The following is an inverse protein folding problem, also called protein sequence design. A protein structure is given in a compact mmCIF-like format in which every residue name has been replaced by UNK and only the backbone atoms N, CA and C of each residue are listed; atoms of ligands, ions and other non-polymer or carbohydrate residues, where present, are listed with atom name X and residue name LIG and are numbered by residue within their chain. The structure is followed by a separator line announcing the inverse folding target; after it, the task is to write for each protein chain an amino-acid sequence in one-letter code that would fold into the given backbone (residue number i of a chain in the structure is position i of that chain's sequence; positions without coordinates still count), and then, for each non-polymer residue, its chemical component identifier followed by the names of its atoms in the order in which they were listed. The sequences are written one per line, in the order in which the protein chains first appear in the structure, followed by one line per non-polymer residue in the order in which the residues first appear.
data_IF_977822909200
#
_entry.id   IF_977822909200
#
_cell.length_a   1.000
_cell.length_b   1.000
_cell.length_c   1.000
_cell.angle_alpha   90.00
_cell.angle_beta   90.00
_cell.angle_gamma   90.00
#
_symmetry.space_group_name_H-M   'P 1'
#
loop_
_entity.id
_entity.type
_entity.pdbx_description
1 polymer ?
#
# COMPACT_ATOMS: atom_id res chain seq x y z
N UNK A 1 7.60 9.48 -5.04
CA UNK A 1 7.41 8.37 -3.37
C UNK A 1 8.62 8.72 -3.12
N UNK A 2 8.44 8.20 -1.34
CA UNK A 2 9.09 8.08 -0.60
C UNK A 2 9.46 6.92 -0.44
N UNK A 3 10.68 6.16 0.28
CA UNK A 3 11.47 4.66 0.80
C UNK A 3 12.04 5.66 1.76
N UNK A 4 11.75 5.10 3.11
CA UNK A 4 12.50 5.15 4.30
C UNK A 4 12.94 3.55 5.06
N UNK A 5 14.39 4.25 5.58
CA UNK A 5 14.83 3.28 6.06
C UNK A 5 14.92 2.91 7.88
N UNK A 6 14.67 2.21 8.10
CA UNK A 6 15.27 1.82 9.46
C UNK A 6 15.35 0.65 10.14
N UNK A 7 16.33 0.52 11.19
CA UNK A 7 17.29 -0.51 11.45
C UNK A 7 16.33 -1.79 12.33
N UNK A 8 15.38 -1.08 12.32
CA UNK A 8 13.88 -2.52 12.80
C UNK A 8 12.54 -2.38 12.53
N UNK A 9 11.79 -3.58 12.87
CA UNK A 9 10.25 -3.39 12.12
C UNK A 9 9.45 -2.88 13.59
N UNK A 10 9.76 -2.40 14.95
CA UNK A 10 8.97 -2.05 15.81
C UNK A 10 8.17 -0.39 15.52
N UNK A 11 6.72 -0.27 16.41
CA UNK A 11 6.41 0.87 15.86
C UNK A 11 6.80 1.99 15.78
N UNK A 12 7.75 2.19 17.25
CA UNK A 12 9.02 3.59 17.05
C UNK A 12 9.53 3.60 15.43
N UNK A 13 9.46 2.65 14.77
CA UNK A 13 10.01 2.97 13.54
C UNK A 13 8.91 4.11 12.54
N UNK A 14 7.56 3.25 12.26
CA UNK A 14 7.06 4.04 11.57
C UNK A 14 5.77 4.89 12.12
N UNK A 15 5.97 5.38 13.71
CA UNK A 15 5.58 6.55 14.21
C UNK A 15 6.62 7.49 13.74
N UNK A 16 7.62 7.06 13.99
CA UNK A 16 9.01 8.23 13.76
C UNK A 16 9.03 8.56 12.22
N UNK A 17 8.74 7.81 11.17
CA UNK A 17 8.08 8.36 9.72
C UNK A 17 7.03 8.95 9.67
N UNK A 18 6.07 8.66 10.06
CA UNK A 18 4.90 9.58 10.32
C UNK A 18 4.78 10.97 11.01
N UNK A 19 5.36 10.87 11.84
CA UNK A 19 5.65 12.62 12.89
C UNK A 19 4.40 13.02 12.95
N UNK A 20 4.00 14.08 12.48
CA UNK A 20 2.93 15.11 12.41
C UNK A 20 1.70 14.53 12.13
N UNK A 21 1.42 13.31 10.63
CA UNK A 21 0.85 13.06 10.18
C UNK A 21 -0.90 13.00 10.60
N UNK A 22 -1.74 13.28 10.26
CA UNK A 22 -3.22 12.90 10.64
C UNK A 22 -4.18 12.47 9.53
N UNK A 23 -3.85 12.25 8.37
CA UNK A 23 -4.30 11.93 7.03
C UNK A 23 -5.07 10.02 7.10
N UNK A 24 -5.56 9.41 6.04
CA UNK A 24 -5.28 7.81 6.11
C UNK A 24 -4.10 7.14 5.73
N UNK A 25 -3.86 6.54 6.58
CA UNK A 25 -2.68 5.44 6.45
C UNK A 25 -2.88 4.17 5.85
N UNK A 26 -2.48 3.74 4.84
CA UNK A 26 -3.16 2.36 4.10
C UNK A 26 -2.17 0.96 4.09
N UNK A 27 -1.91 0.28 4.93
CA UNK A 27 -0.78 -0.42 5.28
C UNK A 27 -1.74 -2.44 5.09
N UNK A 28 -0.93 -3.13 4.96
CA UNK A 28 -1.10 -4.54 4.94
C UNK A 28 -1.65 -5.13 5.97
N UNK A 29 -1.94 -4.33 7.05
CA UNK A 29 -2.62 -5.02 8.70
C UNK A 29 -1.16 -5.56 9.18
N UNK A 30 -0.07 -5.41 8.92
CA UNK A 30 1.26 -5.93 9.74
C UNK A 30 0.62 -5.59 11.20
N UNK A 31 1.08 -6.40 12.38
CA UNK A 31 0.79 -5.82 13.84
C UNK A 31 1.45 -4.66 13.84
N UNK A 32 2.61 -4.14 14.13
CA UNK A 32 2.65 -2.98 14.53
C UNK A 32 2.01 -1.97 14.15
N UNK A 33 1.46 -2.05 12.71
CA UNK A 33 0.86 -0.91 11.99
C UNK A 33 -0.38 -0.62 12.65
N UNK A 34 -0.93 -1.25 13.42
CA UNK A 34 -2.01 -1.19 14.12
C UNK A 34 -2.66 -0.46 15.86
N UNK A 35 -1.04 -0.10 16.21
CA UNK A 35 -0.57 0.55 17.31
C UNK A 35 -0.47 2.10 17.09
N UNK A 36 -0.41 2.84 15.44
CA UNK A 36 -0.62 3.79 14.48
C UNK A 36 -2.06 4.68 14.57
N UNK A 37 -2.72 4.12 15.88
CA UNK A 37 -4.27 4.81 16.19
C UNK A 37 -4.23 5.92 17.02
N UNK A 38 -5.33 6.75 16.79
CA UNK A 38 -5.77 7.78 17.65
C UNK A 38 -6.14 7.28 19.22
N UNK A 39 -6.24 5.89 19.22
CA UNK A 39 -6.61 5.23 20.96
C UNK A 39 -5.99 4.76 21.48
N UNK A 40 -4.73 4.53 21.12
CA UNK A 40 -3.55 4.15 21.62
C UNK A 40 -2.40 4.93 22.26
N UNK A 41 -2.49 6.31 21.68
CA UNK A 41 -1.85 7.78 21.58
C UNK A 41 -2.35 9.06 21.86
N UNK A 42 -2.58 9.85 22.71
CA UNK A 42 -3.10 11.33 22.79
C UNK A 42 -2.91 12.18 22.23
N UNK A 43 -1.22 11.62 22.17
CA UNK A 43 -0.03 12.73 21.66
C UNK A 43 0.24 12.27 20.71
N UNK A 44 0.34 11.01 20.01
CA UNK A 44 1.04 10.85 18.77
C UNK A 44 -0.20 10.01 17.51
N UNK A 45 0.24 10.34 16.52
CA UNK A 45 -0.46 10.38 15.28
C UNK A 45 -2.10 10.16 15.54
N UNK A 46 -2.92 11.11 15.04
CA UNK A 46 -4.59 10.48 14.72
C UNK A 46 -4.61 10.09 13.48
N UNK A 47 -3.98 9.43 12.75
CA UNK A 47 -4.37 8.96 11.23
C UNK A 47 -5.16 7.69 11.35
N UNK A 48 -5.86 7.52 10.12
CA UNK A 48 -7.36 6.61 10.20
C UNK A 48 -6.64 5.56 9.84
N UNK A 49 -6.61 4.21 9.81
CA UNK A 49 -6.08 2.61 9.53
C UNK A 49 -7.12 2.04 8.18
N UNK A 50 -6.17 2.12 7.20
CA UNK A 50 -7.28 1.52 5.84
C UNK A 50 -6.44 -0.02 5.48
N UNK A 51 -6.89 -0.79 5.44
CA UNK A 51 -6.43 -2.30 5.47
C UNK A 51 -6.75 -2.83 3.97
N UNK A 52 -5.70 -3.50 3.46
CA UNK A 52 -5.99 -3.90 2.06
C UNK A 52 -6.59 -5.24 2.36
N UNK A 53 -7.63 -5.66 1.38
CA UNK A 53 -8.43 -6.85 0.76
C UNK A 53 -7.22 -7.74 0.41
N UNK A 54 -6.41 -7.63 -0.53
CA UNK A 54 -4.72 -8.47 -0.68
C UNK A 54 -4.35 -9.44 0.52
N UNK A 55 -4.64 -8.87 1.62
CA UNK A 55 -3.94 -9.67 3.00
C UNK A 55 -5.50 -10.55 3.52
N UNK A 56 -6.51 -9.80 3.43
CA UNK A 56 -7.17 -10.79 4.31
C UNK A 56 -7.80 -11.71 3.58
N UNK A 57 -7.58 -11.50 1.61
CA UNK A 57 -8.09 -12.55 0.75
C UNK A 57 -7.04 -13.99 0.53
N UNK A 58 -5.37 -13.16 1.23
CA UNK A 58 -4.23 -14.37 1.05
C UNK A 58 -4.27 -15.45 2.17
N UNK A 59 -4.95 -14.89 3.26
CA UNK A 59 -5.51 -15.92 4.23
C UNK A 59 -6.24 -17.12 4.29
N UNK A 60 -7.68 -16.83 3.22
CA UNK A 60 -8.45 -17.75 2.66
C UNK A 60 -7.91 -18.19 1.59
N UNK A 61 -6.85 -17.39 0.53
CA UNK A 61 -6.10 -18.15 -0.05
C UNK A 61 -5.38 -19.49 0.34
N UNK A 62 -4.44 -19.07 1.46
CA UNK A 62 -3.52 -20.76 1.95
C UNK A 62 -4.71 -21.71 2.63
N UNK A 63 -5.67 -20.80 3.34
CA UNK A 63 -6.40 -21.95 4.02
C UNK A 63 -7.21 -22.33 2.72
N UNK A 64 -7.32 -22.59 1.73
CA UNK A 64 -8.37 -23.38 0.64
C UNK A 64 -7.25 -24.38 -0.10
N UNK A 65 -5.90 -24.12 -0.07
CA UNK A 65 -4.67 -24.71 -0.59
C UNK A 65 -4.02 -25.29 0.52
N UNK A 66 -3.59 -24.56 1.66
CA UNK A 66 -3.12 -25.50 2.55
C UNK A 66 -3.39 -26.47 3.40
N UNK A 67 -4.63 -26.06 4.04
CA UNK A 67 -5.04 -27.23 4.82
C UNK A 67 -6.30 -28.33 4.67
N UNK A 68 -5.85 -29.33 3.84
CA UNK A 68 -6.33 -30.67 3.71
C UNK A 68 -6.70 -31.49 5.15
N UNK A 69 -7.57 -32.05 4.68
CA UNK A 69 -7.82 -33.16 4.18
C UNK A 69 -9.05 -32.69 3.02
N UNK A 70 -9.35 -31.70 3.35
CA UNK A 70 -10.53 -31.12 2.16
C UNK A 70 -10.57 -29.46 2.17
N UNK A 71 -10.54 -28.51 0.98
CA UNK A 71 -10.54 -27.20 0.84
C UNK A 71 -12.04 -26.81 1.76
N UNK A 72 -11.40 -25.86 2.71
CA UNK A 72 -12.45 -25.64 3.61
C UNK A 72 -13.96 -25.00 2.89
N UNK A 73 -14.56 -25.33 2.75
CA UNK A 73 -16.10 -24.56 1.79
C UNK A 73 -16.62 -23.62 2.06
N UNK A 74 -15.78 -22.85 3.21
CA UNK A 74 -16.31 -21.58 3.88
C UNK A 74 -14.67 -20.70 3.13
N UNK A 75 -13.96 -21.26 3.44
CA UNK A 75 -13.12 -20.38 2.73
C UNK A 75 -13.00 -20.13 1.24
N UNK A 76 -13.63 -21.08 0.59
CA UNK A 76 -14.04 -20.80 -0.86
C UNK A 76 -14.85 -19.79 -1.19
N UNK A 77 -16.15 -19.94 -0.26
CA UNK A 77 -17.03 -19.30 -0.54
C UNK A 77 -16.86 -17.81 -0.02
N UNK A 78 -16.20 -17.49 0.82
CA UNK A 78 -15.50 -16.19 0.87
C UNK A 78 -14.44 -15.06 -0.27
N UNK A 79 -13.47 -16.49 -0.96
CA UNK A 79 -12.79 -15.95 -1.77
C UNK A 79 -13.69 -15.50 -2.87
N UNK A 80 -14.81 -16.49 -3.41
CA UNK A 80 -16.22 -16.06 -4.25
C UNK A 80 -16.83 -14.91 -4.10
N UNK A 81 -17.09 -14.37 -2.72
CA UNK A 81 -17.38 -12.80 -2.09
C UNK A 81 -17.07 -12.01 -2.32
N UNK A 82 -15.42 -12.42 -2.31
CA UNK A 82 -14.25 -11.33 -2.25
C UNK A 82 -14.35 -10.98 -3.37
N UNK A 83 -14.04 -11.92 -4.47
CA UNK A 83 -14.13 -11.70 -6.02
C UNK A 83 -14.98 -10.63 -6.71
N UNK A 84 -16.79 -10.56 -5.75
CA UNK A 84 -17.28 -9.88 -6.37
C UNK A 84 -17.34 -8.61 -5.85
N UNK A 85 -16.80 -7.66 -5.15
CA UNK A 85 -16.38 -6.80 -4.73
C UNK A 85 -14.95 -6.06 -5.53
N UNK A 86 -13.93 -7.27 -5.87
CA UNK A 86 -13.10 -7.02 -6.78
C UNK A 86 -13.73 -6.65 -8.50
N UNK A 87 -14.49 -7.06 -8.59
CA UNK A 87 -15.42 -7.16 -9.66
C UNK A 87 -15.23 -5.30 -10.10
N UNK A 88 -16.14 -5.00 -9.17
CA UNK A 88 -16.55 -3.63 -8.80
C UNK A 88 -15.53 -2.43 -8.87
N UNK A 89 -14.55 -2.92 -7.98
CA UNK A 89 -13.06 -1.99 -8.23
C UNK A 89 -12.52 -2.08 -9.60
N UNK A 90 -12.84 -3.55 -10.31
CA UNK A 90 -12.51 -2.98 -11.60
C UNK A 90 -13.19 -2.11 -12.43
N UNK A 91 -14.19 -2.26 -12.50
CA UNK A 91 -14.94 -1.29 -13.38
C UNK A 91 -15.14 0.05 -13.30
N UNK A 92 -14.59 0.36 -11.94
CA UNK A 92 -14.46 1.84 -11.50
C UNK A 92 -12.85 2.44 -11.72
N UNK A 93 -11.97 1.78 -11.99
CA UNK A 93 -10.60 1.79 -12.29
C UNK A 93 -10.30 2.71 -13.38
N UNK A 94 -9.55 4.05 -13.12
CA UNK A 94 -8.87 4.96 -14.05
C UNK A 94 -10.11 5.95 -13.96
N UNK A 95 -11.43 6.02 -13.01
CA UNK A 95 -12.27 7.05 -12.80
C UNK A 95 -12.29 7.95 -11.57
N UNK A 96 -12.49 9.10 -11.32
CA UNK A 96 -12.59 10.05 -10.21
C UNK A 96 -12.89 9.43 -9.48
N UNK A 97 -11.90 10.06 -8.23
CA UNK A 97 -12.64 9.91 -6.61
C UNK A 97 -13.43 9.86 -6.37
N UNK A 98 -14.30 10.73 -6.77
CA UNK A 98 -16.26 11.19 -6.64
C UNK A 98 -16.80 10.21 -7.35
N UNK A 99 -16.67 9.54 -8.78
CA UNK A 99 -17.18 8.74 -9.41
C UNK A 99 -16.94 7.12 -8.85
N UNK A 100 -15.41 6.83 -8.02
CA UNK A 100 -15.26 5.74 -7.31
C UNK A 100 -16.49 5.37 -6.34
N UNK A 101 -16.12 6.95 -5.58
CA UNK A 101 -17.30 6.75 -4.84
C UNK A 101 -18.52 6.29 -4.45
N UNK A 102 -18.96 7.54 -5.52
CA UNK A 102 -20.56 7.04 -5.90
C UNK A 102 -21.02 5.63 -6.34
N UNK A 103 -19.98 4.89 -7.16
CA UNK A 103 -20.17 3.95 -7.27
C UNK A 103 -20.09 2.98 -6.51
N UNK A 104 -18.95 2.85 -5.77
CA UNK A 104 -19.10 1.96 -4.17
C UNK A 104 -20.22 2.16 -3.42
N UNK A 105 -20.60 3.46 -3.17
CA UNK A 105 -22.27 3.35 -2.48
C UNK A 105 -23.35 2.74 -3.11
N UNK A 106 -22.91 2.70 -4.40
CA UNK A 106 -24.29 2.65 -4.79
C UNK A 106 -23.96 0.80 -5.25
N UNK A 107 -22.72 0.08 -5.43
CA UNK A 107 -22.70 -1.25 -5.55
C UNK A 107 -22.03 -2.18 -4.63
N UNK A 108 -20.84 -1.89 -4.23
CA UNK A 108 -19.95 -2.20 -3.43
C UNK A 108 -20.86 -2.48 -1.78
N UNK A 109 -21.10 -1.36 -1.52
CA UNK A 109 -21.50 -1.14 -0.08
C UNK A 109 -22.56 -2.45 0.42
N UNK A 110 -23.56 -2.52 -0.45
CA UNK A 110 -24.73 -3.58 0.06
C UNK A 110 -23.91 -5.18 -0.07
N UNK A 111 -22.76 -4.94 -1.02
CA UNK A 111 -22.36 -6.37 -1.03
C UNK A 111 -21.64 -6.70 0.04
N UNK A 112 -21.00 -5.57 0.46
CA UNK A 112 -20.06 -5.41 1.76
C UNK A 112 -20.56 -5.91 2.78
N UNK A 113 -21.58 -5.48 3.23
CA UNK A 113 -22.53 -5.33 4.40
C UNK A 113 -23.22 -6.92 4.45
N UNK A 114 -23.36 -7.57 2.90
CA UNK A 114 -23.59 -9.10 3.12
C UNK A 114 -22.24 -10.04 3.16
N UNK A 115 -21.48 -9.76 3.08
CA UNK A 115 -20.39 -10.40 3.29
C UNK A 115 -20.16 -10.24 4.94
N UNK A 116 -20.34 -9.05 5.21
CA UNK A 116 -20.27 -9.45 7.07
C UNK A 116 -21.19 -10.06 8.06
N UNK A 117 -22.19 -9.53 7.16
CA UNK A 117 -22.64 -10.71 7.84
C UNK A 117 -23.26 -12.37 7.61
N UNK A 118 -22.72 -12.73 6.66
CA UNK A 118 -22.46 -13.92 6.50
C UNK A 118 -20.88 -14.61 7.34
N UNK A 119 -19.60 -13.59 7.58
CA UNK A 119 -18.43 -13.76 8.16
C UNK A 119 -19.15 -14.12 9.53
N UNK A 120 -20.12 -13.24 10.20
CA UNK A 120 -20.53 -13.31 11.41
C UNK A 120 -21.93 -14.63 11.25
N UNK A 121 -22.64 -14.92 10.40
CA UNK A 121 -22.86 -16.63 11.02
C UNK A 121 -21.93 -17.21 10.64
N UNK A 122 -21.39 -17.42 9.57
CA UNK A 122 -20.51 -18.61 9.71
C UNK A 122 -19.28 -18.59 11.03
N UNK A 123 -18.81 -17.84 11.47
CA UNK A 123 -18.03 -17.59 12.79
C UNK A 123 -18.92 -18.48 13.89
N UNK A 124 -20.05 -18.10 14.07
CA UNK A 124 -20.89 -19.01 15.11
C UNK A 124 -21.06 -20.27 14.45
N UNK A 125 -20.63 -21.02 13.87
CA UNK A 125 -20.72 -22.69 13.12
C UNK A 125 -19.08 -22.99 12.83
N UNK A 126 -18.37 -22.69 13.36
CA UNK A 126 -16.96 -22.63 13.32
C UNK A 126 -16.40 -23.10 14.87
N UNK A 127 -15.38 -24.45 14.74
CA UNK A 127 -14.48 -24.39 15.74
C UNK A 127 -13.79 -22.89 16.35
N UNK A 128 -14.05 -22.61 17.59
CA UNK A 128 -13.28 -21.85 17.98
C UNK A 128 -11.50 -21.21 17.38
N UNK A 129 -10.55 -22.86 17.79
CA UNK A 129 -9.40 -22.54 17.60
C UNK A 129 -9.28 -22.81 16.15
N UNK A 130 -10.56 -23.19 14.88
CA UNK A 130 -10.37 -23.36 13.32
C UNK A 130 -9.62 -22.32 12.80
N UNK A 131 -8.48 -22.16 12.23
CA UNK A 131 -7.74 -21.18 10.78
C UNK A 131 -8.55 -20.66 10.14
N UNK A 132 -9.89 -21.27 9.49
CA UNK A 132 -10.71 -19.93 9.11
C UNK A 132 -11.62 -19.14 10.40
N UNK A 133 -11.91 -19.66 11.29
CA UNK A 133 -12.46 -18.81 12.12
C UNK A 133 -10.95 -17.72 12.70
N UNK A 134 -10.12 -18.15 12.68
CA UNK A 134 -8.68 -17.09 13.13
C UNK A 134 -9.01 -16.17 11.49
N UNK A 135 -9.25 -16.49 10.54
CA UNK A 135 -9.88 -15.47 9.50
C UNK A 135 -10.60 -14.50 9.22
N UNK A 136 -11.45 -15.56 10.15
CA UNK A 136 -12.94 -14.63 9.99
C UNK A 136 -13.02 -13.43 10.88
N UNK A 137 -12.61 -13.56 12.13
CA UNK A 137 -12.22 -12.89 13.01
C UNK A 137 -11.21 -11.59 12.88
N UNK A 138 -10.35 -12.21 11.82
CA UNK A 138 -9.35 -10.80 11.57
C UNK A 138 -9.91 -9.89 10.65
N UNK A 139 -11.11 -10.80 9.95
CA UNK A 139 -11.77 -9.96 9.17
C UNK A 139 -12.73 -8.78 9.90
N UNK A 140 -13.79 -9.22 10.77
CA UNK A 140 -14.70 -8.89 11.35
C UNK A 140 -13.83 -7.71 12.41
N UNK A 141 -13.04 -7.87 13.20
CA UNK A 141 -11.96 -7.44 14.11
C UNK A 141 -11.81 -5.95 13.21
N UNK A 142 -11.64 -5.95 11.93
CA UNK A 142 -10.86 -5.13 11.10
C UNK A 142 -12.14 -4.42 10.01
N UNK A 143 -13.36 -4.80 10.08
CA UNK A 143 -13.96 -4.33 9.07
C UNK A 143 -14.59 -2.97 8.58
N UNK A 144 -14.02 -1.79 9.76
CA UNK A 144 -14.04 -0.29 9.59
C UNK A 144 -13.08 -0.16 8.78
N UNK A 145 -12.02 -0.28 9.16
CA UNK A 145 -10.75 -0.20 8.33
C UNK A 145 -10.42 -1.15 7.06
N UNK A 146 -11.17 -2.26 6.50
CA UNK A 146 -11.34 -2.75 5.48
C UNK A 146 -12.12 -2.02 4.50
N UNK A 147 -13.20 -1.47 5.12
CA UNK A 147 -14.35 -0.91 4.80
C UNK A 147 -14.02 0.46 4.14
N UNK A 148 -13.09 1.37 4.95
CA UNK A 148 -12.97 2.72 4.43
C UNK A 148 -13.10 3.05 3.02
N UNK A 149 -12.22 2.66 2.21
CA UNK A 149 -12.29 2.47 0.72
C UNK A 149 -14.33 2.67 0.00
N UNK A 150 -14.91 2.42 0.55
CA UNK A 150 -16.31 2.37 0.34
C UNK A 150 -16.75 4.29 0.39
N UNK A 151 -16.23 4.71 1.36
CA UNK A 151 -16.61 6.04 1.68
C UNK A 151 -15.77 7.12 1.22
N UNK A 152 -14.47 6.68 0.85
CA UNK A 152 -13.20 7.78 0.16
C UNK A 152 -12.49 7.08 -1.14
N UNK A 153 -12.70 7.82 -2.00
CA UNK A 153 -12.73 7.77 -3.62
C UNK A 153 -11.27 7.33 -3.67
N UNK A 154 -10.09 8.49 -2.96
CA UNK A 154 -8.76 7.91 -3.11
C UNK A 154 -8.27 6.95 -2.51
N UNK A 155 -8.81 6.01 -1.70
CA UNK A 155 -8.43 4.60 -0.87
C UNK A 155 -8.49 3.62 -2.04
N UNK A 156 -7.24 2.84 -2.68
CA UNK A 156 -7.50 1.90 -3.07
C UNK A 156 -7.79 0.56 -2.50
N UNK A 157 -8.97 -0.63 -3.01
CA UNK A 157 -9.16 -1.46 -1.92
C UNK A 157 -7.24 -2.45 -2.02
N UNK A 158 -6.68 -2.35 -2.62
CA UNK A 158 -5.13 -2.88 -2.43
C UNK A 158 -3.98 -2.46 -2.41
N UNK A 159 -3.03 -2.24 -1.36
CA UNK A 159 -1.79 -1.81 -1.37
C UNK A 159 -0.86 -2.43 -2.52
N UNK A 160 -1.40 -3.19 -3.60
CA UNK A 160 -0.30 -3.98 -4.37
C UNK A 160 0.65 -3.16 -5.30
N UNK A 161 0.27 -1.72 -5.50
CA UNK A 161 1.22 -0.96 -5.88
C UNK A 161 1.95 -0.63 -5.03
N UNK A 162 2.07 -0.47 -4.12
CA UNK A 162 3.40 -0.06 -2.95
C UNK A 162 4.05 -1.46 -3.05
N UNK A 163 3.36 -2.55 -3.37
CA UNK A 163 4.12 -3.68 -2.73
C UNK A 163 5.03 -4.28 -4.10
N UNK A 164 4.07 -3.77 -5.34
CA UNK A 164 5.18 -3.60 -6.62
C UNK A 164 6.75 -3.15 -6.53
N UNK A 165 6.30 -1.71 -6.07
CA UNK A 165 7.29 -0.83 -6.03
C UNK A 165 8.26 -1.12 -4.94
N UNK A 166 7.90 -1.91 -3.71
CA UNK A 166 8.93 -2.48 -2.70
C UNK A 166 9.65 -3.61 -3.62
N UNK A 167 9.12 -4.33 -4.39
CA UNK A 167 9.89 -5.84 -4.70
C UNK A 167 11.03 -5.30 -5.44
N UNK A 168 11.12 -4.38 -6.35
CA UNK A 168 12.92 -4.32 -7.30
C UNK A 168 13.46 -4.09 -5.68
N UNK A 169 13.77 -3.19 -4.53
CA UNK A 169 14.38 -3.01 -3.23
C UNK A 169 14.40 -4.32 -2.40
N UNK A 170 13.65 -5.17 -2.42
CA UNK A 170 13.68 -6.54 -1.71
C UNK A 170 14.65 -7.74 -2.32
N UNK A 171 14.87 -7.48 -4.05
CA UNK A 171 15.10 -8.55 -4.69
C UNK A 171 17.25 -7.30 -4.83
N UNK A 172 17.09 -6.40 -4.68
CA UNK A 172 18.15 -5.30 -4.90
C UNK A 172 19.04 -6.29 -3.77
N UNK A 173 18.56 -5.68 -2.29
CA UNK A 173 18.71 -6.13 -1.05
C UNK A 173 19.25 -7.66 -1.04
N UNK A 174 18.76 -8.79 -1.55
CA UNK A 174 18.99 -10.07 -1.39
C UNK A 174 20.09 -10.28 -2.35
N UNK A 175 20.47 -9.71 -3.39
CA UNK A 175 21.84 -9.83 -4.42
C UNK A 175 22.80 -8.92 -3.52
N UNK A 176 23.16 -8.36 -3.02
CA UNK A 176 23.44 -6.90 -2.24
C UNK A 176 24.17 -7.64 -1.29
N UNK A 177 24.80 -9.10 -1.55
CA UNK A 177 25.80 -9.36 -0.31
C UNK A 177 27.12 -8.70 -0.42
N UNK A 178 27.08 -8.34 1.01
CA UNK A 178 28.19 -7.14 1.67
C UNK A 178 27.63 -5.99 1.87
N UNK A 179 26.69 -5.19 1.71
CA UNK A 179 26.06 -4.00 1.83
C UNK A 179 25.03 -4.21 3.59
N UNK A 180 25.62 -3.65 4.41
CA UNK A 180 25.80 -3.90 6.00
C UNK A 180 25.46 -2.67 6.78
N UNK A 181 25.54 -1.44 6.19
CA UNK A 181 25.72 -0.58 7.75
C UNK A 181 24.35 0.21 7.49
N UNK A 182 23.67 1.14 8.67
CA UNK A 182 22.94 2.07 8.60
C UNK A 182 22.62 3.12 7.45
N UNK A 183 24.14 3.75 7.54
CA UNK A 183 24.12 4.87 6.54
C UNK A 183 24.08 4.55 5.20
N UNK A 184 24.56 3.33 4.64
CA UNK A 184 24.21 2.80 3.44
C UNK A 184 23.22 2.64 2.96
N UNK A 185 22.21 1.88 3.73
CA UNK A 185 20.65 1.91 3.50
C UNK A 185 19.84 3.21 3.73
N UNK A 186 20.14 4.24 4.13
CA UNK A 186 19.78 5.38 4.27
C UNK A 186 19.99 6.42 3.09
N UNK A 187 20.99 6.25 2.45
CA UNK A 187 21.94 6.96 1.56
C UNK A 187 20.64 5.74 0.04
N UNK A 188 21.14 4.54 -0.08
CA UNK A 188 19.95 3.79 -0.72
C UNK A 188 18.33 4.34 -0.87
N UNK A 189 17.80 4.46 0.19
CA UNK A 189 16.86 4.82 0.49
C UNK A 189 16.48 6.13 -0.41
N UNK A 190 17.10 7.13 -0.05
CA UNK A 190 17.04 8.34 -0.65
C UNK A 190 17.18 8.17 -2.06
N UNK A 191 18.17 7.49 -2.96
CA UNK A 191 17.97 7.63 -3.95
C UNK A 191 16.94 6.80 -4.61
N UNK A 192 16.56 5.67 -3.81
CA UNK A 192 15.28 4.87 -4.34
C UNK A 192 13.97 5.96 -4.98
N UNK A 193 14.24 6.99 -3.80
CA UNK A 193 13.24 7.99 -3.76
C UNK A 193 13.02 8.79 -4.38
N UNK A 194 14.35 9.35 -5.34
CA UNK A 194 14.39 10.02 -6.28
C UNK A 194 13.86 9.28 -7.70
N UNK A 195 14.95 7.99 -7.96
CA UNK A 195 14.57 7.35 -9.08
C UNK A 195 12.81 6.92 -9.03
N UNK A 196 12.17 6.45 -8.09
CA UNK A 196 11.08 6.36 -8.63
C UNK A 196 10.15 7.26 -8.53
N UNK A 197 10.42 8.64 -7.87
CA UNK A 197 9.88 9.98 -8.58
C UNK A 197 10.37 10.23 -9.69
N UNK A 198 11.29 10.02 -10.45
CA UNK A 198 11.15 10.07 -11.58
C UNK A 198 10.56 9.18 -12.37
N UNK A 199 10.88 8.24 -12.28
CA UNK A 199 9.25 7.14 -13.11
C UNK A 199 7.98 7.41 -13.19
N UNK A 200 7.38 7.68 -11.62
CA UNK A 200 6.19 8.19 -11.61
C UNK A 200 5.43 9.59 -12.71
N UNK A 201 6.94 10.14 -12.44
CA UNK A 201 6.79 11.71 -13.69
C UNK A 201 6.95 11.39 -15.47
N UNK A 202 7.40 9.89 -15.17
CA UNK A 202 7.77 9.32 -16.73
C UNK A 202 9.33 10.28 -16.93
N UNK A 203 10.34 10.34 -16.62
CA UNK A 203 11.32 11.02 -15.99
C UNK A 203 12.47 9.98 -16.39
N UNK A 204 13.27 9.66 -17.09
CA UNK A 204 14.22 8.97 -17.24
C UNK A 204 15.14 9.13 -16.43
N UNK A 205 15.43 8.16 -15.56
CA UNK A 205 16.48 8.63 -14.04
C UNK A 205 17.69 8.63 -14.45
N UNK A 206 18.11 8.20 -15.24
CA UNK A 206 19.63 8.23 -15.65
C UNK A 206 19.98 9.52 -16.17
N UNK A 207 18.93 9.99 -17.08
CA UNK A 207 19.12 11.54 -17.68
C UNK A 207 18.77 12.92 -16.83
N UNK A 208 18.12 12.59 -15.69
CA UNK A 208 17.76 13.14 -14.70
C UNK A 208 18.93 13.31 -13.58
N UNK A 209 19.35 12.38 -13.42
CA UNK A 209 20.86 12.02 -12.60
C UNK A 209 22.07 13.01 -13.44
N UNK A 210 21.82 12.37 -14.01
CA UNK A 210 23.26 12.80 -15.40
C UNK A 210 23.51 14.81 -15.32
N UNK A 211 21.92 15.63 -16.04
CA UNK A 211 22.05 16.38 -15.83
C UNK A 211 21.94 17.45 -14.33
N UNK A 212 21.61 16.93 -13.03
CA UNK A 212 21.79 17.50 -11.79
C UNK A 212 22.26 17.00 -11.46
N UNK A 213 23.62 15.97 -11.55
CA UNK A 213 24.86 16.38 -11.15
C UNK A 213 25.61 17.16 -11.59
N UNK A 214 25.65 17.07 -13.37
CA UNK A 214 25.99 18.28 -13.75
C UNK A 214 25.82 19.40 -13.54
N UNK A 215 24.89 19.76 -13.11
CA UNK A 215 24.27 21.49 -12.72
C UNK A 215 24.82 21.55 -11.54
N UNK A 216 24.81 20.48 -10.20
CA UNK A 216 25.01 20.52 -8.96
C UNK A 216 27.06 20.95 -9.00
N UNK A 217 27.85 20.56 -9.81
CA UNK A 217 29.07 20.43 -10.11
C UNK A 217 29.73 21.58 -10.45
N UNK A 218 28.65 22.48 -11.21
CA UNK A 218 28.54 23.58 -11.37
C UNK A 218 28.30 24.96 -11.36
N UNK A 219 28.26 24.59 -9.82
CA UNK A 219 27.39 25.66 -8.85
C UNK A 219 26.23 26.01 -8.55
N UNK A 220 25.42 25.17 -9.39
CA UNK A 220 23.83 25.21 -9.17
C UNK A 220 23.33 26.13 -7.53
N UNK A 221 22.51 27.48 -7.62
CA UNK A 221 22.70 27.90 -6.60
C UNK A 221 21.41 27.08 -5.63
N UNK A 222 21.71 26.68 -4.71
CA UNK A 222 20.80 26.21 -3.34
C UNK A 222 19.41 26.30 -3.25
N UNK A 223 19.05 27.89 -3.62
CA UNK A 223 18.41 28.42 -4.02
C UNK A 223 16.88 27.83 -4.63
N UNK A 224 17.70 27.30 -5.71
CA UNK A 224 17.04 26.82 -6.85
C UNK A 224 16.77 25.53 -6.77
N UNK A 225 17.00 24.56 -6.07
CA UNK A 225 16.92 23.02 -6.02
C UNK A 225 15.59 22.82 -6.62
N UNK A 226 14.68 23.15 -6.11
CA UNK A 226 13.69 23.02 -6.17
C UNK A 226 13.11 22.79 -8.51
N UNK A 227 13.93 23.85 -8.79
CA UNK A 227 14.33 23.27 -10.47
C UNK A 227 15.26 21.76 -10.85
N UNK A 228 15.69 21.74 -10.18
CA UNK A 228 16.41 20.19 -10.15
C UNK A 228 15.12 18.60 -9.67
N UNK A 229 14.05 19.03 -9.08
CA UNK A 229 13.56 17.89 -8.89
C UNK A 229 12.51 17.38 -9.89
N UNK A 230 12.18 15.74 -9.63
CA UNK A 230 11.74 15.52 -11.42
C UNK A 230 10.56 15.86 -11.76
N UNK A 231 9.95 16.61 -10.84
CA UNK A 231 8.43 17.17 -11.17
C UNK A 231 8.51 18.56 -11.71
N UNK A 232 9.28 19.08 -12.03
CA UNK A 232 10.02 20.18 -12.32
C UNK A 232 9.77 20.33 -14.39
N UNK A 233 9.32 21.37 -14.87
CA UNK A 233 8.29 21.62 -16.35
C UNK A 233 9.87 20.86 -17.04
N UNK A 234 10.91 21.55 -16.54
CA UNK A 234 12.59 21.23 -17.50
C UNK A 234 12.30 19.64 -17.60
N UNK A 235 12.24 19.19 -17.07
CA UNK A 235 12.24 17.31 -17.16
C UNK A 235 10.80 16.56 -17.56
N UNK A 236 10.22 17.31 -16.94
CA UNK A 236 8.33 16.59 -17.43
C UNK A 236 8.06 16.92 -19.19
N UNK A 237 8.67 18.01 -19.80
CA UNK A 237 8.28 18.80 -21.14
C UNK A 237 8.86 17.51 -22.12
N UNK A 238 9.57 16.86 -21.66
CA UNK A 238 11.01 15.30 -22.86
C UNK A 238 9.94 14.48 -22.84
N UNK A 239 9.14 13.59 -21.38
CA UNK A 239 8.53 12.64 -20.91
C UNK A 239 7.38 12.35 -21.69
N UNK A 240 6.53 13.71 -22.25
CA UNK A 240 5.52 13.70 -23.36
C UNK A 240 5.56 13.15 -24.59
N UNK A 241 6.94 13.33 -25.20
CA UNK A 241 7.49 12.58 -26.26
C UNK A 241 7.05 10.32 -26.27
N UNK A 242 6.09 10.49 -27.16
CA UNK A 242 6.28 8.88 -27.59
C UNK A 242 7.32 8.08 -27.75
N UNK A 243 7.93 9.00 -28.42
CA UNK A 243 8.93 8.11 -29.38
C UNK A 243 10.01 7.75 -27.78
N UNK A 244 10.08 8.12 -26.36
CA UNK A 244 11.37 7.97 -25.72
C UNK A 244 10.40 6.74 -24.80
N UNK A 245 9.31 6.60 -24.44
CA UNK A 245 8.36 5.53 -23.91
C UNK A 245 8.69 3.86 -24.52
N UNK A 246 10.25 3.67 -24.98
CA UNK A 246 10.09 2.40 -25.35
C UNK A 246 11.14 1.57 -24.54
#
# INVERSE_FOLDING_TARGET
MVYAYAPGRGAVHGLRLLGGYRGTIHCDGFETYKTMTRETRADALSGTLAFCWSHLRRQFVKIDHEDSPAPAPVAREALERIAQLYAIEKAFRGRSDSERRAGRQAHAQPLAAAVKQWFEAKLGHLAQKSVTAKALRYALRHWDSLTLYLDDGRIEMNTNAVERAMRPIKLNAKNALFAGCDEGAENWALLASLIETCKLNGVSAESWLADVLAKLVNGWPAARLDELLPWASTYTMGAQDPRLAA
#
